data_IF_883859429586
#
_entry.id   IF_883859429586
#
_cell.length_a   1.000
_cell.length_b   1.000
_cell.length_c   1.000
_cell.angle_alpha   90.00
_cell.angle_beta   90.00
_cell.angle_gamma   90.00
#
_symmetry.space_group_name_H-M   'P 1'
#
loop_
_entity.id
_entity.type
_entity.pdbx_description
1 polymer ?
#
# COMPACT_ATOMS: atom_id res chain seq x y z
N UNK A 1 -20.10 -42.14 -10.04
CA UNK A 1 -19.79 -40.87 -8.64
C UNK A 1 -18.15 -40.65 -8.48
N UNK A 2 -17.10 -41.29 -9.60
CA UNK A 2 -15.97 -40.68 -9.29
C UNK A 2 -15.40 -40.03 -10.60
N UNK A 3 -16.57 -39.34 -11.98
CA UNK A 3 -16.77 -38.24 -12.77
C UNK A 3 -17.03 -36.97 -11.65
N UNK A 4 -17.96 -36.72 -11.39
CA UNK A 4 -18.77 -35.43 -10.57
C UNK A 4 -17.40 -35.20 -9.70
N UNK A 5 -16.68 -36.18 -8.65
CA UNK A 5 -15.99 -35.16 -7.97
C UNK A 5 -14.52 -35.08 -8.19
N UNK A 6 -13.99 -35.42 -9.40
CA UNK A 6 -13.04 -34.38 -10.58
C UNK A 6 -13.52 -33.52 -11.30
N UNK A 7 -14.42 -33.28 -11.41
CA UNK A 7 -15.12 -31.77 -12.00
C UNK A 7 -14.95 -30.74 -10.90
N UNK A 8 -15.59 -31.25 -9.59
CA UNK A 8 -15.52 -30.23 -8.52
C UNK A 8 -14.41 -30.23 -8.08
N UNK A 9 -13.33 -30.61 -7.85
CA UNK A 9 -12.16 -30.25 -7.97
C UNK A 9 -11.62 -29.12 -9.00
N UNK A 10 -11.70 -29.91 -10.37
CA UNK A 10 -11.26 -29.14 -11.52
C UNK A 10 -11.20 -27.97 -11.57
N UNK A 11 -12.49 -27.50 -11.32
CA UNK A 11 -13.32 -26.25 -10.89
C UNK A 11 -12.90 -25.57 -9.55
N UNK A 12 -12.60 -25.40 -8.47
CA UNK A 12 -12.53 -24.89 -7.43
C UNK A 12 -10.95 -24.64 -7.55
N UNK A 13 -10.14 -25.61 -8.32
CA UNK A 13 -8.65 -25.07 -8.81
C UNK A 13 -8.57 -23.74 -9.79
N UNK A 14 -9.08 -24.16 -10.53
CA UNK A 14 -9.62 -22.91 -11.55
C UNK A 14 -10.16 -21.66 -11.31
N UNK A 15 -10.80 -21.33 -10.37
CA UNK A 15 -11.46 -20.56 -9.59
C UNK A 15 -10.28 -20.18 -8.64
N UNK A 16 -9.63 -20.57 -7.82
CA UNK A 16 -8.86 -19.93 -6.77
C UNK A 16 -7.26 -19.71 -7.89
N UNK A 17 -7.10 -20.24 -8.90
CA UNK A 17 -5.97 -19.74 -9.72
C UNK A 17 -6.41 -18.00 -9.87
N UNK A 18 -7.66 -18.27 -10.99
CA UNK A 18 -7.93 -16.73 -11.31
C UNK A 18 -8.04 -15.31 -10.12
N UNK A 19 -8.65 -15.89 -8.76
CA UNK A 19 -8.42 -14.90 -7.71
C UNK A 19 -6.90 -15.15 -7.37
N UNK A 20 -6.21 -15.45 -7.36
CA UNK A 20 -4.89 -15.50 -7.10
C UNK A 20 -3.88 -14.53 -7.97
N UNK A 21 -3.97 -14.72 -9.38
CA UNK A 21 -3.72 -13.80 -10.47
C UNK A 21 -4.37 -12.41 -10.64
N UNK A 22 -5.52 -12.28 -10.34
CA UNK A 22 -6.34 -11.18 -9.41
C UNK A 22 -5.74 -10.28 -8.95
N UNK A 23 -5.22 -10.98 -7.59
CA UNK A 23 -4.90 -10.31 -6.16
C UNK A 23 -2.89 -10.26 -6.97
N UNK A 24 -2.53 -11.09 -7.40
CA UNK A 24 -1.06 -10.92 -8.38
C UNK A 24 -1.00 -9.21 -9.08
N UNK A 25 -2.05 -8.60 -10.12
CA UNK A 25 -2.08 -7.86 -10.58
C UNK A 25 -2.47 -6.55 -10.31
N UNK A 26 -3.32 -6.43 -8.99
CA UNK A 26 -3.70 -5.39 -7.75
C UNK A 26 -2.44 -5.13 -7.43
N UNK A 27 -1.71 -6.02 -6.75
CA UNK A 27 -0.37 -5.68 -6.10
C UNK A 27 0.17 -5.16 -7.50
N UNK A 28 0.84 -5.98 -8.32
CA UNK A 28 1.63 -5.10 -9.28
C UNK A 28 1.46 -4.02 -9.92
N UNK A 29 -0.09 -3.75 -10.44
CA UNK A 29 -0.29 -2.63 -10.93
C UNK A 29 -0.27 -1.22 -9.63
N UNK A 30 -0.74 -1.42 -8.49
CA UNK A 30 -0.47 -0.42 -7.08
C UNK A 30 1.16 -0.27 -7.26
N UNK A 31 1.94 -1.09 -6.90
CA UNK A 31 3.30 -0.83 -6.98
C UNK A 31 3.91 -0.02 -8.03
N UNK A 32 3.68 -0.68 -9.41
CA UNK A 32 4.09 0.09 -10.98
C UNK A 32 3.35 1.77 -10.74
N UNK A 33 2.60 1.90 -10.29
CA UNK A 33 2.01 3.17 -10.62
C UNK A 33 2.49 4.18 -9.02
N UNK A 34 2.92 3.27 -8.05
CA UNK A 34 3.65 3.91 -6.81
C UNK A 34 5.11 4.58 -7.16
N UNK A 35 5.97 3.43 -8.25
CA UNK A 35 7.22 3.59 -8.56
C UNK A 35 7.23 4.51 -9.38
N UNK A 36 6.63 4.88 -10.58
CA UNK A 36 6.42 5.67 -11.59
C UNK A 36 6.04 6.93 -10.97
N UNK A 37 5.15 7.27 -10.22
CA UNK A 37 4.73 8.55 -9.60
C UNK A 37 6.46 8.91 -8.96
N UNK A 38 6.58 8.46 -7.99
CA UNK A 38 7.92 8.78 -7.37
C UNK A 38 9.24 8.99 -8.23
N UNK A 39 10.03 8.14 -9.02
CA UNK A 39 10.55 8.27 -9.61
C UNK A 39 10.35 9.60 -11.00
N UNK A 40 9.24 10.10 -11.52
CA UNK A 40 8.76 11.33 -11.98
C UNK A 40 8.90 12.52 -11.21
N UNK A 41 8.70 12.73 -9.93
CA UNK A 41 8.62 13.67 -8.63
C UNK A 41 10.08 13.61 -8.31
N UNK A 42 10.90 12.52 -7.96
CA UNK A 42 11.98 12.64 -7.81
C UNK A 42 13.06 13.28 -9.16
N UNK A 43 12.90 12.88 -10.07
CA UNK A 43 13.21 13.72 -11.26
C UNK A 43 12.68 15.11 -11.69
N UNK A 44 11.55 15.21 -11.32
CA UNK A 44 11.91 16.60 -11.53
C UNK A 44 12.41 17.50 -10.28
N UNK A 45 11.87 17.15 -9.26
CA UNK A 45 12.85 18.43 -8.48
C UNK A 45 14.09 18.26 -8.21
N UNK A 46 14.66 17.74 -8.62
CA UNK A 46 16.16 17.36 -8.62
C UNK A 46 16.26 18.71 -10.11
N UNK A 47 15.53 19.20 -10.42
CA UNK A 47 15.92 19.94 -11.27
C UNK A 47 14.63 21.20 -11.20
N UNK A 48 13.78 21.49 -10.54
CA UNK A 48 12.49 22.41 -10.84
C UNK A 48 12.10 22.43 -9.13
N UNK A 49 11.47 23.68 -8.75
CA UNK A 49 11.09 23.38 -7.77
C UNK A 49 9.83 22.99 -7.49
N UNK A 50 9.21 22.47 -6.39
CA UNK A 50 7.79 22.25 -5.82
C UNK A 50 6.68 22.79 -7.66
N UNK A 51 5.65 21.92 -7.36
CA UNK A 51 4.81 21.77 -8.59
C UNK A 51 3.57 22.36 -7.50
N UNK A 52 3.17 23.30 -8.03
CA UNK A 52 1.41 24.29 -7.38
C UNK A 52 0.67 23.20 -8.11
N UNK A 53 -1.02 22.74 -7.60
CA UNK A 53 -1.38 22.13 -8.13
C UNK A 53 -2.99 23.14 -7.61
N UNK A 54 -3.03 23.57 -6.31
CA UNK A 54 -4.57 23.97 -6.49
C UNK A 54 -3.91 24.84 -4.54
N UNK A 55 -4.52 25.42 -4.11
CA UNK A 55 -4.64 25.97 -2.88
C UNK A 55 -4.99 24.65 -1.92
N UNK A 56 -5.09 23.48 -1.86
CA UNK A 56 -5.24 22.53 -1.30
C UNK A 56 -3.94 21.78 -1.16
N UNK A 57 -3.41 21.49 -2.45
CA UNK A 57 -2.66 20.26 -2.52
C UNK A 57 -1.61 21.06 -3.78
N UNK A 58 -0.24 20.90 -3.11
CA UNK A 58 1.33 20.81 -4.45
C UNK A 58 1.89 19.57 -4.37
N UNK A 59 3.14 18.81 -5.06
CA UNK A 59 3.80 18.31 -5.28
C UNK A 59 5.01 18.83 -4.87
N UNK A 60 5.29 18.81 -3.01
CA UNK A 60 6.65 18.30 -2.81
C UNK A 60 7.12 17.15 -2.01
N UNK A 61 8.46 16.90 -2.91
CA UNK A 61 9.24 15.59 -2.53
C UNK A 61 9.97 15.53 -0.61
N UNK A 62 9.03 14.95 -0.36
CA UNK A 62 9.61 15.25 1.37
C UNK A 62 10.60 13.48 1.87
N UNK A 63 11.64 13.70 1.93
CA UNK A 63 12.58 12.58 2.27
C UNK A 63 11.81 12.00 3.87
N UNK A 64 10.82 10.99 3.81
CA UNK A 64 10.49 10.57 5.08
C UNK A 64 10.98 9.24 5.33
N UNK A 65 11.99 9.86 6.87
CA UNK A 65 12.73 8.63 7.35
C UNK A 65 12.20 8.24 8.34
N UNK A 66 10.39 8.00 8.87
CA UNK A 66 9.81 8.02 9.72
C UNK A 66 8.98 6.97 9.55
N UNK A 67 7.72 6.47 10.46
CA UNK A 67 6.39 5.94 10.00
C UNK A 67 5.41 6.93 9.14
N UNK A 68 4.58 6.43 7.85
CA UNK A 68 3.90 6.98 7.23
C UNK A 68 3.26 8.48 7.87
N UNK A 69 3.05 9.59 6.95
CA UNK A 69 3.12 11.15 7.43
C UNK A 69 3.55 11.46 8.05
N UNK A 70 5.07 11.08 8.22
CA UNK A 70 6.26 12.43 9.02
C UNK A 70 6.29 11.50 10.37
N UNK A 71 5.70 11.01 11.01
CA UNK A 71 5.30 10.39 12.20
C UNK A 71 6.52 10.13 12.41
N UNK A 72 7.38 10.38 13.86
CA UNK A 72 8.48 9.76 13.72
C UNK A 72 9.63 9.75 13.14
N UNK A 73 10.38 10.49 12.43
CA UNK A 73 11.57 10.87 12.17
C UNK A 73 12.94 10.19 13.21
N UNK A 74 13.43 9.30 12.75
CA UNK A 74 14.21 8.22 13.23
C UNK A 74 15.81 8.61 13.42
N UNK A 75 16.54 9.25 14.09
CA UNK A 75 17.78 9.77 14.03
C UNK A 75 18.86 8.24 14.21
N UNK A 76 18.44 7.37 14.36
CA UNK A 76 19.53 6.43 14.47
C UNK A 76 18.85 5.03 13.60
N UNK A 77 20.29 4.94 12.81
CA UNK A 77 19.69 3.59 11.94
C UNK A 77 18.75 2.38 12.03
N UNK A 78 19.30 1.91 13.44
CA UNK A 78 18.72 0.68 14.77
C UNK A 78 17.06 0.89 14.08
N UNK A 79 16.75 1.94 14.77
CA UNK A 79 15.10 1.86 14.83
C UNK A 79 14.63 1.84 13.61
N UNK A 80 15.15 2.42 12.63
CA UNK A 80 14.78 2.64 11.56
C UNK A 80 14.77 1.15 10.63
N UNK A 81 15.75 0.60 10.49
CA UNK A 81 15.73 -0.88 10.10
C UNK A 81 14.97 -1.71 10.97
N UNK A 82 14.62 -2.10 12.03
CA UNK A 82 13.78 -2.53 13.12
C UNK A 82 12.39 -2.44 12.32
N UNK A 83 11.87 -0.81 12.09
CA UNK A 83 10.39 -1.16 11.39
C UNK A 83 10.60 -1.47 10.40
N UNK A 84 11.57 -1.35 9.13
CA UNK A 84 11.87 -1.99 8.01
C UNK A 84 11.53 -3.29 8.02
N UNK A 85 12.10 -3.70 9.27
CA UNK A 85 11.97 -5.51 8.93
C UNK A 85 10.77 -5.86 9.64
N UNK A 86 10.02 -4.78 10.67
CA UNK A 86 8.81 -5.40 10.99
C UNK A 86 7.69 -5.13 9.36
N UNK A 87 7.72 -3.86 9.17
CA UNK A 87 7.22 -4.07 8.03
C UNK A 87 7.34 -4.98 6.74
N UNK A 88 7.86 -5.64 6.67
CA UNK A 88 8.48 -7.01 5.92
C UNK A 88 7.65 -8.34 6.47
N UNK A 89 7.59 -8.44 7.95
CA UNK A 89 7.04 -9.36 8.66
C UNK A 89 5.46 -8.84 8.13
N UNK A 90 5.24 -7.93 8.80
CA UNK A 90 3.91 -7.60 8.18
C UNK A 90 3.44 -8.06 6.88
N UNK A 91 4.58 -7.27 5.64
CA UNK A 91 3.70 -7.57 4.41
C UNK A 91 3.31 -9.08 3.95
N UNK A 92 4.77 -10.11 4.30
CA UNK A 92 4.60 -11.26 4.38
C UNK A 92 3.12 -11.83 5.50
N UNK A 93 2.44 -11.78 5.99
CA UNK A 93 1.84 -12.17 6.98
C UNK A 93 0.33 -11.56 6.19
N UNK A 94 0.59 -10.22 5.47
CA UNK A 94 -0.84 -10.22 4.48
C UNK A 94 -0.96 -10.88 3.36
N UNK A 95 0.11 -11.39 2.93
CA UNK A 95 -0.09 -12.44 1.76
C UNK A 95 -0.75 -13.70 2.00
N UNK A 96 -0.18 -14.44 3.33
CA UNK A 96 -0.35 -15.49 3.74
C UNK A 96 -2.09 -15.00 3.98
N UNK A 97 -2.31 -14.16 4.74
CA UNK A 97 -4.14 -13.66 4.96
C UNK A 97 -5.00 -13.53 3.37
N UNK A 98 -3.77 -13.23 2.50
CA UNK A 98 -4.70 -13.66 0.87
C UNK A 98 -4.90 -14.97 0.69
N UNK A 99 -4.09 -16.13 0.62
CA UNK A 99 -4.44 -17.24 0.75
C UNK A 99 -5.59 -17.77 1.31
N UNK A 100 -6.05 -17.27 2.04
CA UNK A 100 -6.33 -17.78 3.64
C UNK A 100 -8.33 -17.19 3.40
N UNK A 101 -8.50 -15.97 3.01
CA UNK A 101 -9.56 -15.16 2.84
C UNK A 101 -10.29 -14.89 1.72
N UNK A 102 -11.65 -14.86 2.28
CA UNK A 102 -12.61 -14.55 1.29
C UNK A 102 -12.36 -13.82 -0.28
N UNK A 103 -12.93 -13.81 -1.01
CA UNK A 103 -12.62 -13.14 -2.34
C UNK A 103 -12.60 -11.70 -2.23
N UNK A 104 -13.15 -10.86 -1.89
CA UNK A 104 -13.33 -9.12 -1.37
C UNK A 104 -12.05 -9.12 -0.29
N UNK A 105 -11.66 -10.29 1.26
CA UNK A 105 -10.97 -9.72 1.96
C UNK A 105 -9.38 -9.93 0.84
N UNK A 106 -9.02 -10.73 0.21
CA UNK A 106 -7.94 -10.79 -0.85
C UNK A 106 -7.98 -9.70 -1.69
N UNK A 107 -8.89 -8.95 -2.12
CA UNK A 107 -9.20 -7.88 -2.93
C UNK A 107 -8.38 -6.68 -2.08
N UNK A 108 -8.57 -6.30 -0.67
CA UNK A 108 -8.05 -5.27 -0.03
C UNK A 108 -6.96 -5.62 0.70
N UNK A 109 -6.31 -7.18 1.31
CA UNK A 109 -5.13 -7.29 1.51
C UNK A 109 -3.95 -6.83 0.09
N UNK A 110 -4.71 -7.40 -1.07
CA UNK A 110 -3.51 -7.24 -2.15
C UNK A 110 -3.66 -5.71 -2.11
N UNK A 111 -4.70 -4.94 -1.94
CA UNK A 111 -4.53 -3.55 -1.96
C UNK A 111 -3.58 -2.95 -1.30
N UNK A 112 -3.55 -3.31 0.28
CA UNK A 112 -2.81 -2.79 1.09
C UNK A 112 -1.06 -3.45 0.95
N UNK A 113 -1.13 -4.34 0.83
CA UNK A 113 0.15 -5.16 -0.13
C UNK A 113 0.85 -4.38 -0.90
N UNK A 114 0.04 -3.99 -2.10
CA UNK A 114 0.57 -3.39 -3.14
C UNK A 114 1.41 -1.89 -2.77
N UNK A 115 0.46 -1.49 -2.05
CA UNK A 115 1.13 0.04 -1.65
C UNK A 115 2.39 -0.06 -0.61
N UNK A 116 2.32 -1.17 0.32
CA UNK A 116 2.75 -1.46 1.20
C UNK A 116 4.40 -2.11 0.83
N UNK A 117 4.57 -2.89 -0.15
CA UNK A 117 5.34 -3.02 -1.33
C UNK A 117 6.36 -1.69 -1.81
N UNK A 118 5.34 -0.89 -2.17
CA UNK A 118 6.05 0.49 -3.06
C UNK A 118 7.13 0.98 -1.61
N UNK A 119 6.20 1.16 -1.07
CA UNK A 119 7.27 1.96 0.63
C UNK A 119 7.80 1.23 1.09
N UNK A 120 7.84 -0.16 1.28
CA UNK A 120 9.20 -1.24 1.60
C UNK A 120 10.60 -0.98 0.63
N UNK A 121 10.08 -1.42 -0.42
CA UNK A 121 11.34 -1.04 -1.69
C UNK A 121 11.83 0.28 -1.51
N UNK A 122 11.15 1.42 -0.79
CA UNK A 122 11.61 2.83 -0.94
C UNK A 122 13.04 2.60 0.36
N UNK A 123 12.25 2.53 1.35
CA UNK A 123 13.09 1.83 2.59
C UNK A 123 14.39 1.45 2.15
N UNK A 124 14.62 0.15 1.46
CA UNK A 124 15.50 -0.70 1.22
C UNK A 124 16.52 0.09 0.14
N UNK A 125 16.20 0.93 -0.83
CA UNK A 125 16.68 1.61 -1.51
C UNK A 125 17.26 2.52 -1.68
N UNK A 126 16.34 3.23 -0.68
CA UNK A 126 17.03 4.90 -0.63
C UNK A 126 17.14 5.03 1.04
N UNK A 127 16.72 4.49 1.79
CA UNK A 127 17.08 4.38 3.51
C UNK A 127 15.54 5.78 4.08
N UNK A 128 14.64 5.96 3.00
CA UNK A 128 13.25 6.93 3.36
C UNK A 128 12.93 6.77 2.21
N UNK A 129 11.57 7.33 2.93
CA UNK A 129 9.95 7.04 1.25
C UNK A 129 10.16 8.25 0.74
N UNK A 130 10.30 8.41 -0.14
CA UNK A 130 9.47 9.85 -1.16
C UNK A 130 8.72 10.05 -0.86
N UNK A 131 7.71 11.02 -0.30
CA UNK A 131 6.54 11.46 -0.18
C UNK A 131 6.07 12.78 -0.97
N UNK A 132 5.44 13.35 -1.53
CA UNK A 132 5.07 14.01 -2.60
C UNK A 132 3.71 15.02 -2.34
N UNK A 133 2.95 14.34 -1.96
CA UNK A 133 1.65 15.00 -2.49
C UNK A 133 1.12 15.66 -0.82
N UNK A 134 1.79 17.01 -0.85
CA UNK A 134 1.17 17.83 0.18
C UNK A 134 -0.27 18.80 0.46
N UNK A 135 -0.43 18.19 1.49
CA UNK A 135 -1.64 18.63 1.73
C UNK A 135 -1.86 19.82 2.80
N UNK A 136 -2.20 21.29 2.36
CA UNK A 136 -2.00 22.68 2.79
C UNK A 136 -3.51 22.81 2.68
N UNK A 137 -3.35 24.42 3.72
CA UNK A 137 -3.92 25.30 2.99
C UNK A 137 -3.51 26.63 4.01
N UNK A 138 -3.55 27.43 2.72
CA UNK A 138 -2.52 29.08 3.03
C UNK A 138 -0.87 28.44 3.52
N UNK A 139 -0.81 28.95 4.66
CA UNK A 139 0.81 28.37 4.96
C UNK A 139 0.91 27.49 6.14
N UNK A 140 -0.71 26.86 6.56
CA UNK A 140 -0.32 25.31 6.92
C UNK A 140 -0.61 24.44 6.53
N UNK A 141 1.03 23.27 6.71
CA UNK A 141 0.42 22.34 6.10
C UNK A 141 0.56 20.52 7.12
N UNK A 142 -0.47 19.80 6.40
CA UNK A 142 -1.09 18.97 7.40
C UNK A 142 -0.30 17.69 7.50
N UNK A 143 0.32 17.03 6.43
CA UNK A 143 1.37 16.23 6.25
C UNK A 143 1.46 15.81 4.79
N UNK A 144 2.55 15.33 4.63
CA UNK A 144 2.55 15.20 3.21
C UNK A 144 2.92 13.76 2.73
N UNK A 145 2.07 12.92 1.90
CA UNK A 145 2.20 11.35 1.53
C UNK A 145 2.37 11.17 0.20
N UNK A 146 2.20 9.91 -0.42
CA UNK A 146 2.48 9.09 -1.38
C UNK A 146 1.05 7.95 -2.08
N UNK A 147 1.49 7.80 -3.39
CA UNK A 147 0.21 6.98 -3.99
C UNK A 147 -0.02 5.62 -3.48
N UNK A 148 1.13 5.14 -2.69
CA UNK A 148 1.69 4.03 -1.94
C UNK A 148 0.51 3.81 -0.39
N UNK A 149 0.44 5.08 0.28
CA UNK A 149 -0.12 5.51 1.51
C UNK A 149 -1.68 5.69 0.80
N UNK A 150 -2.02 6.23 -0.42
CA UNK A 150 -3.73 6.04 -0.63
C UNK A 150 -4.13 4.81 -0.25
N UNK A 151 -3.18 4.34 -1.42
CA UNK A 151 -3.67 2.21 -1.50
C UNK A 151 -3.93 1.90 0.17
N UNK A 152 -2.78 1.96 0.61
CA UNK A 152 -2.87 1.40 2.58
C UNK A 152 -4.51 2.24 3.04
N UNK A 153 -3.90 3.20 3.13
CA UNK A 153 -4.65 3.60 3.90
C UNK A 153 -6.85 3.11 3.35
N UNK A 154 -7.05 3.36 2.26
CA UNK A 154 -8.05 2.90 1.26
C UNK A 154 -8.18 1.16 1.78
N UNK A 155 -7.72 0.85 1.90
CA UNK A 155 -7.81 -0.61 1.94
C UNK A 155 -7.95 -0.99 3.16
N UNK A 156 -7.21 -0.30 4.17
CA UNK A 156 -7.35 -0.44 5.71
C UNK A 156 -8.50 0.13 6.11
N UNK A 157 -9.04 1.25 5.42
CA UNK A 157 -10.27 1.51 6.08
C UNK A 157 -11.45 0.76 5.48
N UNK A 158 -11.67 0.45 4.58
CA UNK A 158 -12.50 -0.75 4.17
C UNK A 158 -12.30 -1.89 4.81
N UNK A 159 -11.10 -2.36 4.91
CA UNK A 159 -11.44 -3.55 5.85
C UNK A 159 -11.99 -3.41 7.01
N UNK A 160 -11.55 -2.15 7.67
CA UNK A 160 -12.24 -1.69 9.14
C UNK A 160 -13.96 -1.76 9.12
N UNK A 161 -14.11 -0.84 8.37
CA UNK A 161 -15.35 -0.51 7.88
C UNK A 161 -16.26 -1.39 7.66
N UNK A 162 -15.63 -3.16 6.55
CA UNK A 162 -16.87 -3.81 6.22
C UNK A 162 -16.90 -5.26 7.58
N UNK A 163 -15.99 -4.67 8.13
CA UNK A 163 -15.86 -5.92 9.59
C UNK A 163 -17.09 -5.29 10.20
N UNK A 164 -16.65 -4.24 11.04
CA UNK A 164 -18.22 -3.12 11.70
C UNK A 164 -19.83 -3.18 11.13
N UNK A 165 -19.84 -3.53 9.64
CA UNK A 165 -20.88 -3.78 9.23
C UNK A 165 -21.83 -5.44 9.43
N UNK A 166 -21.00 -6.12 9.24
CA UNK A 166 -20.67 -7.71 9.37
C UNK A 166 -21.33 -8.12 10.90
N UNK A 167 -20.23 -7.63 11.64
CA UNK A 167 -20.42 -7.74 12.85
C UNK A 167 -22.20 -6.62 13.30
N UNK A 168 -22.77 -5.74 12.89
CA UNK A 168 -23.99 -5.15 13.21
C UNK A 168 -24.97 -6.44 13.03
N UNK A 169 -25.22 -7.11 11.60
CA UNK A 169 -26.07 -7.61 11.17
C UNK A 169 -26.04 -9.15 11.91
N UNK A 170 -24.93 -9.41 13.03
CA UNK A 170 -25.11 -10.57 13.73
C UNK A 170 -25.38 -10.83 15.00
N UNK A 171 -25.98 -9.38 15.70
CA UNK A 171 -26.40 -9.09 16.57
C UNK A 171 -28.10 -8.68 16.54
#
# INVERSE_FOLDING_TARGET
MSKLKNFDKKNFHSFFQKDILICISIIFLIFFFDRVSKIKIIDHQLKNNQIYINDFINFDLVWNTGIGFGLLSFETSLLYNIITIIIGCVIIFLIYLITKSRFIDKILFSTVVGGALGNFYDRLAYFAVPDFIDMHYKSFHWFTFNIADIFISIGILTLIVKDLFIKNEKN
#
